data_IF_500535507002
#
_entry.id   IF_500535507002
#
_cell.length_a   1.000
_cell.length_b   1.000
_cell.length_c   1.000
_cell.angle_alpha   90.00
_cell.angle_beta   90.00
_cell.angle_gamma   90.00
#
_symmetry.space_group_name_H-M   'P 1'
#
loop_
_entity.id
_entity.type
_entity.pdbx_description
1 polymer ?
#
# COMPACT_ATOMS: atom_id res chain seq x y z
N UNK A 1 -2.33 -7.48 -65.36
CA UNK A 1 -3.11 -8.73 -65.57
C UNK A 1 -4.07 -8.40 -63.94
N UNK A 2 -5.13 -7.84 -64.44
CA UNK A 2 -6.87 -8.04 -64.53
C UNK A 2 -6.69 -9.37 -63.24
N UNK A 3 -8.08 -9.23 -62.29
CA UNK A 3 -9.29 -9.10 -62.39
C UNK A 3 -9.93 -8.48 -61.06
N UNK A 4 -10.31 -7.80 -61.18
CA UNK A 4 -11.95 -7.31 -60.64
C UNK A 4 -12.94 -8.24 -60.31
N UNK A 5 -13.79 -7.99 -59.24
CA UNK A 5 -15.57 -8.79 -59.32
C UNK A 5 -15.61 -7.84 -57.58
N UNK A 6 -16.31 -6.87 -57.60
CA UNK A 6 -18.01 -6.57 -57.44
C UNK A 6 -18.76 -7.58 -57.16
N UNK A 7 -19.54 -7.42 -56.42
CA UNK A 7 -21.18 -7.53 -56.16
C UNK A 7 -21.29 -8.21 -54.83
N UNK A 8 -22.61 -7.69 -54.30
CA UNK A 8 -23.33 -6.72 -54.28
C UNK A 8 -24.43 -6.52 -52.75
N UNK A 9 -25.28 -5.81 -53.21
CA UNK A 9 -26.31 -5.32 -51.50
C UNK A 9 -27.14 -6.30 -51.65
N UNK A 10 -27.56 -6.37 -50.07
CA UNK A 10 -28.82 -6.53 -50.19
C UNK A 10 -29.34 -6.29 -48.63
N UNK A 11 -30.02 -5.25 -48.95
CA UNK A 11 -31.09 -4.37 -48.32
C UNK A 11 -32.18 -5.48 -47.55
N UNK A 12 -32.06 -5.56 -46.09
CA UNK A 12 -33.50 -6.45 -45.97
C UNK A 12 -34.25 -5.42 -44.57
N UNK A 13 -34.88 -4.69 -45.14
CA UNK A 13 -36.04 -3.88 -43.79
C UNK A 13 -37.28 -4.65 -44.00
N UNK A 14 -37.54 -4.65 -43.13
CA UNK A 14 -38.81 -5.69 -42.52
C UNK A 14 -39.36 -4.92 -41.09
N UNK A 15 -39.52 -4.49 -41.43
CA UNK A 15 -41.12 -3.62 -40.41
C UNK A 15 -42.11 -4.42 -40.36
N UNK A 16 -43.10 -4.14 -39.28
CA UNK A 16 -44.07 -4.68 -39.12
C UNK A 16 -44.21 -5.66 -38.24
N UNK A 17 -45.09 -5.78 -36.66
CA UNK A 17 -46.35 -5.05 -36.63
C UNK A 17 -46.77 -4.45 -35.45
N UNK A 18 -47.33 -3.67 -35.04
CA UNK A 18 -48.30 -3.29 -33.93
C UNK A 18 -49.18 -4.07 -34.09
N UNK A 19 -49.39 -4.89 -32.63
CA UNK A 19 -50.76 -5.40 -32.60
C UNK A 19 -51.07 -4.91 -31.17
N UNK A 20 -51.74 -4.32 -30.91
CA UNK A 20 -52.77 -3.64 -29.69
C UNK A 20 -53.84 -4.44 -29.57
N UNK A 21 -54.07 -5.01 -28.81
CA UNK A 21 -55.16 -5.95 -28.37
C UNK A 21 -55.69 -4.98 -26.97
N UNK A 22 -56.42 -4.49 -26.53
CA UNK A 22 -57.50 -3.90 -25.56
C UNK A 22 -58.60 -4.98 -25.91
N UNK A 23 -58.89 -5.42 -24.69
CA UNK A 23 -60.58 -5.20 -24.38
C UNK A 23 -60.56 -6.32 -23.14
N UNK A 24 -61.49 -5.86 -22.04
CA UNK A 24 -62.49 -6.26 -21.10
C UNK A 24 -62.04 -7.27 -19.62
N UNK A 25 -62.46 -6.89 -18.61
CA UNK A 25 -63.19 -7.43 -17.59
C UNK A 25 -62.73 -6.57 -15.96
N UNK A 26 -63.67 -5.74 -15.96
CA UNK A 26 -64.24 -5.97 -14.86
C UNK A 26 -63.94 -6.61 -13.46
N UNK A 27 -63.46 -6.15 -12.29
CA UNK A 27 -63.33 -7.08 -11.23
C UNK A 27 -62.37 -6.09 -10.21
N UNK A 28 -63.13 -5.51 -9.42
CA UNK A 28 -62.65 -4.81 -8.66
C UNK A 28 -61.75 -5.76 -7.19
N UNK A 29 -60.38 -5.13 -7.22
CA UNK A 29 -60.01 -6.04 -6.19
C UNK A 29 -58.74 -4.78 -5.35
N UNK A 30 -59.15 -4.43 -4.14
CA UNK A 30 -57.43 -3.41 -3.93
C UNK A 30 -56.50 -3.85 -4.11
N UNK A 31 -55.92 -2.65 -4.50
CA UNK A 31 -54.19 -2.73 -4.70
C UNK A 31 -53.84 -2.51 -3.41
N UNK A 32 -53.59 -3.52 -2.75
CA UNK A 32 -52.85 -3.41 -1.36
C UNK A 32 -51.36 -2.63 -2.02
N UNK A 33 -50.94 -1.76 -2.27
CA UNK A 33 -49.15 -1.46 -1.87
C UNK A 33 -48.90 -1.41 -0.84
N UNK A 34 -48.41 -3.02 -0.86
CA UNK A 34 -47.34 -3.18 0.17
C UNK A 34 -46.08 -2.29 0.08
N UNK A 35 -46.83 -1.33 0.78
CA UNK A 35 -45.65 -0.31 2.11
C UNK A 35 -44.80 -1.20 2.60
N UNK A 36 -43.97 -1.63 1.81
CA UNK A 36 -42.72 -2.28 2.58
C UNK A 36 -42.02 -1.20 3.28
N UNK A 37 -42.72 -1.54 4.25
CA UNK A 37 -42.05 -0.62 5.76
C UNK A 37 -41.14 -1.06 5.82
N UNK A 38 -40.25 -0.15 5.54
CA UNK A 38 -38.58 -0.64 5.92
C UNK A 38 -38.33 -0.44 7.42
N UNK A 39 -38.15 -1.73 7.82
CA UNK A 39 -38.42 -1.90 9.35
C UNK A 39 -36.66 -2.42 9.48
N UNK A 40 -36.33 -1.17 10.30
CA UNK A 40 -34.89 -1.11 10.75
C UNK A 40 -34.69 -2.58 11.56
N UNK A 41 -33.69 -3.66 10.73
CA UNK A 41 -33.10 -4.67 11.66
C UNK A 41 -32.71 -3.81 13.15
N UNK A 42 -32.86 -4.73 14.15
CA UNK A 42 -32.07 -4.90 15.39
C UNK A 42 -30.53 -4.44 15.21
N UNK A 43 -29.91 -3.35 15.77
CA UNK A 43 -28.50 -2.96 15.68
C UNK A 43 -27.47 -4.51 15.98
N UNK A 44 -27.91 -5.75 17.24
CA UNK A 44 -27.49 -6.25 17.63
C UNK A 44 -27.69 -7.80 16.93
N UNK A 45 -28.63 -7.53 16.56
CA UNK A 45 -29.03 -8.81 14.72
C UNK A 45 -28.14 -8.31 13.47
N UNK A 46 -28.09 -6.97 13.46
CA UNK A 46 -27.32 -6.93 12.39
C UNK A 46 -25.87 -6.81 12.53
N UNK A 47 -25.36 -6.43 13.49
CA UNK A 47 -23.81 -6.46 14.12
C UNK A 47 -23.25 -7.94 14.59
N UNK A 48 -24.36 -8.86 14.66
CA UNK A 48 -23.95 -10.52 15.19
C UNK A 48 -23.89 -10.78 14.15
N UNK A 49 -24.70 -10.86 12.93
CA UNK A 49 -24.79 -11.47 11.77
C UNK A 49 -23.27 -11.13 10.86
N UNK A 50 -22.55 -9.53 10.87
CA UNK A 50 -21.79 -9.51 10.18
C UNK A 50 -20.76 -9.87 10.96
N UNK A 51 -20.82 -10.07 12.25
CA UNK A 51 -19.49 -11.16 13.22
C UNK A 51 -19.32 -12.59 12.60
N UNK A 52 -20.85 -13.18 12.43
CA UNK A 52 -20.22 -14.49 11.85
C UNK A 52 -20.27 -14.40 10.72
N UNK A 53 -20.40 -13.65 9.96
CA UNK A 53 -19.70 -13.88 8.09
C UNK A 53 -18.10 -13.32 8.53
N UNK A 54 -17.77 -12.37 9.34
CA UNK A 54 -16.49 -12.74 9.66
C UNK A 54 -15.69 -13.50 9.87
N UNK A 55 -16.22 -14.30 11.08
CA UNK A 55 -15.53 -15.92 11.77
C UNK A 55 -15.69 -16.45 10.62
N UNK A 56 -16.76 -16.60 9.78
CA UNK A 56 -16.78 -17.34 8.46
C UNK A 56 -16.04 -16.70 7.33
N UNK A 57 -14.78 -16.40 7.44
CA UNK A 57 -13.89 -15.29 6.26
C UNK A 57 -14.90 -14.96 5.11
N UNK A 58 -16.07 -14.81 4.90
CA UNK A 58 -16.53 -14.31 4.26
C UNK A 58 -16.80 -12.68 4.45
N UNK A 59 -15.53 -11.91 4.15
CA UNK A 59 -14.83 -11.00 4.61
C UNK A 59 -15.80 -9.82 3.54
N UNK A 60 -15.79 -10.05 2.25
CA UNK A 60 -16.98 -8.70 1.59
C UNK A 60 -18.53 -8.68 2.26
N UNK A 61 -18.88 -9.37 2.82
CA UNK A 61 -20.17 -9.80 3.41
C UNK A 61 -20.39 -9.21 4.76
N UNK A 62 -19.08 -9.17 5.39
CA UNK A 62 -19.21 -9.10 7.05
C UNK A 62 -18.91 -7.58 6.66
N UNK A 63 -18.41 -7.08 5.43
CA UNK A 63 -17.86 -5.47 5.65
C UNK A 63 -19.16 -4.57 5.36
N UNK A 64 -19.80 -5.30 4.57
CA UNK A 64 -21.65 -4.88 3.88
C UNK A 64 -22.29 -4.48 4.99
N UNK A 65 -21.93 -5.87 5.51
CA UNK A 65 -23.20 -5.75 7.13
C UNK A 65 -22.70 -4.85 7.92
N UNK A 66 -21.61 -4.39 8.17
CA UNK A 66 -20.99 -3.81 9.49
C UNK A 66 -21.13 -2.62 8.60
N UNK A 67 -21.07 -2.07 7.57
CA UNK A 67 -21.63 -0.64 6.95
C UNK A 67 -22.99 -0.66 7.13
N UNK A 68 -24.03 -1.44 6.84
CA UNK A 68 -25.64 -1.58 7.42
C UNK A 68 -25.69 -1.03 8.50
N UNK A 69 -25.52 -2.06 9.86
CA UNK A 69 -25.20 -1.55 10.97
C UNK A 69 -25.08 0.22 11.38
N UNK A 70 -24.00 0.90 10.46
CA UNK A 70 -23.73 2.25 10.41
C UNK A 70 -24.79 3.22 10.02
N UNK A 71 -25.17 2.60 8.83
CA UNK A 71 -26.24 3.04 7.88
C UNK A 71 -27.47 3.23 8.58
N UNK A 72 -28.12 1.75 9.33
CA UNK A 72 -29.23 1.83 9.93
C UNK A 72 -29.14 2.63 11.24
N UNK A 73 -28.35 2.08 11.83
CA UNK A 73 -28.16 2.80 13.49
C UNK A 73 -26.83 4.06 13.76
N UNK A 74 -26.67 5.06 12.79
CA UNK A 74 -25.60 6.19 13.13
C UNK A 74 -25.19 6.37 14.16
N UNK A 75 -26.20 6.70 15.24
CA UNK A 75 -25.93 7.58 16.44
C UNK A 75 -25.66 6.27 17.45
N UNK A 76 -25.95 4.72 17.34
CA UNK A 76 -25.84 3.53 17.95
C UNK A 76 -24.69 3.85 18.64
N UNK A 77 -23.89 3.00 19.88
CA UNK A 77 -22.57 2.86 19.93
C UNK A 77 -22.01 1.41 19.33
N UNK A 78 -22.96 0.94 18.92
CA UNK A 78 -22.43 -0.35 17.74
C UNK A 78 -21.83 0.25 16.28
N UNK A 79 -22.27 1.57 16.03
CA UNK A 79 -22.25 2.03 14.70
C UNK A 79 -20.60 2.10 14.52
N UNK A 80 -20.28 2.99 15.62
CA UNK A 80 -18.82 3.27 16.02
C UNK A 80 -17.54 1.98 15.55
N UNK A 81 -18.54 1.06 16.51
CA UNK A 81 -17.36 -0.15 16.36
C UNK A 81 -17.93 -1.32 14.99
N UNK A 82 -18.38 -0.38 14.41
CA UNK A 82 -18.91 -1.29 13.24
C UNK A 82 -18.28 -0.91 12.41
N UNK A 83 -17.74 0.47 12.12
CA UNK A 83 -16.64 1.38 11.14
C UNK A 83 -15.74 0.58 11.52
N UNK A 84 -15.54 0.52 12.39
CA UNK A 84 -14.18 -0.46 12.58
C UNK A 84 -13.97 -1.45 11.94
N UNK A 85 -15.01 -2.14 12.39
CA UNK A 85 -14.81 -4.09 11.99
C UNK A 85 -15.50 -3.98 10.57
N UNK A 86 -16.04 -3.00 9.77
CA UNK A 86 -15.77 -2.67 8.41
C UNK A 86 -14.66 -2.40 7.72
N UNK A 87 -13.93 -1.70 8.13
CA UNK A 87 -12.23 -1.70 7.85
C UNK A 87 -11.77 -2.51 8.26
N UNK A 88 -11.44 -3.11 8.63
CA UNK A 88 -10.78 -4.82 9.19
C UNK A 88 -11.68 -5.88 8.41
N UNK A 89 -12.67 -5.92 8.42
CA UNK A 89 -13.08 -7.08 7.01
C UNK A 89 -12.63 -6.71 5.48
N UNK A 90 -12.61 -5.37 5.57
CA UNK A 90 -11.99 -4.77 4.16
C UNK A 90 -11.13 -5.16 4.15
N UNK A 91 -9.70 -5.01 4.97
CA UNK A 91 -8.25 -5.36 5.17
C UNK A 91 -8.06 -7.21 4.80
N UNK A 92 -9.17 -7.60 5.80
CA UNK A 92 -8.84 -9.51 5.49
C UNK A 92 -9.31 -9.96 4.33
N UNK A 93 -10.22 -8.93 3.66
CA UNK A 93 -10.44 -9.53 2.21
C UNK A 93 -9.53 -8.75 0.74
N UNK A 94 -8.44 -8.43 1.68
CA UNK A 94 -7.15 -7.92 0.94
C UNK A 94 -8.15 -6.33 -0.28
N UNK A 95 -9.58 -6.11 0.43
CA UNK A 95 -9.87 -4.78 -0.45
C UNK A 95 -9.01 -3.42 0.31
N UNK A 96 -8.12 -3.31 0.04
CA UNK A 96 -6.98 -2.18 0.90
C UNK A 96 -7.61 -1.07 0.86
N UNK A 97 -8.20 -0.29 -0.28
CA UNK A 97 -8.80 0.84 -0.28
C UNK A 97 -9.44 1.10 0.24
N UNK A 98 -11.24 0.46 -0.03
CA UNK A 98 -11.84 0.34 0.64
C UNK A 98 -11.62 0.19 2.49
N UNK A 99 -10.99 -0.52 3.28
CA UNK A 99 -10.26 -0.28 4.36
C UNK A 99 -9.81 0.61 4.76
N UNK A 100 -9.07 1.23 3.86
CA UNK A 100 -8.26 2.81 4.18
C UNK A 100 -9.62 4.06 4.16
N UNK A 101 -10.19 4.07 3.31
CA UNK A 101 -11.31 4.37 2.92
C UNK A 101 -12.64 4.44 4.50
N UNK A 102 -12.73 3.33 4.81
CA UNK A 102 -13.80 2.93 5.97
C UNK A 102 -13.21 3.59 7.42
N UNK A 103 -11.52 3.37 7.43
CA UNK A 103 -10.74 3.84 8.45
C UNK A 103 -10.96 5.32 8.55
N UNK A 104 -10.59 6.32 7.09
CA UNK A 104 -10.38 7.29 7.04
C UNK A 104 -11.90 8.33 7.76
N UNK A 105 -13.08 7.43 7.21
CA UNK A 105 -14.60 7.76 7.42
C UNK A 105 -14.85 8.00 8.99
N UNK A 106 -14.11 6.50 9.56
CA UNK A 106 -13.79 6.94 11.36
C UNK A 106 -13.07 7.40 11.92
N UNK A 107 -11.70 7.81 11.51
CA UNK A 107 -11.23 8.89 12.31
C UNK A 107 -11.88 10.49 12.03
N UNK A 108 -12.42 10.64 10.91
CA UNK A 108 -13.23 12.05 10.33
C UNK A 108 -13.91 11.95 11.41
N UNK A 109 -15.06 11.32 11.75
CA UNK A 109 -16.18 11.45 12.91
C UNK A 109 -15.61 11.23 14.12
N UNK A 110 -14.57 10.37 14.42
CA UNK A 110 -14.23 9.81 16.00
C UNK A 110 -13.30 10.20 16.10
N UNK A 111 -11.98 10.90 15.95
CA UNK A 111 -10.53 11.74 15.68
C UNK A 111 -10.47 11.32 17.33
N UNK A 112 -10.77 11.63 18.54
CA UNK A 112 -11.00 11.20 19.96
C UNK A 112 -11.03 10.35 20.52
N UNK A 113 -11.39 9.18 19.73
CA UNK A 113 -11.61 7.90 20.46
C UNK A 113 -10.93 6.85 20.93
N UNK A 114 -10.72 6.31 21.29
CA UNK A 114 -9.87 5.27 21.90
C UNK A 114 -9.05 3.97 20.76
N UNK A 115 -9.81 3.61 20.54
CA UNK A 115 -9.85 3.55 19.32
C UNK A 115 -9.00 3.59 17.76
N UNK A 116 -8.98 5.17 17.89
CA UNK A 116 -8.18 5.83 16.62
C UNK A 116 -6.95 4.96 16.16
N UNK A 117 -5.56 5.04 17.27
CA UNK A 117 -4.77 4.03 17.12
C UNK A 117 -4.45 3.09 16.37
N UNK A 118 -6.05 2.17 16.08
CA UNK A 118 -5.63 0.89 15.80
C UNK A 118 -6.28 1.73 14.24
N UNK A 119 -6.97 2.52 14.10
CA UNK A 119 -7.94 3.04 12.73
C UNK A 119 -6.60 3.83 11.87
N UNK A 120 -5.17 4.29 12.58
CA UNK A 120 -4.21 4.92 11.98
C UNK A 120 -3.47 3.72 11.28
N UNK A 121 -3.50 2.41 12.61
CA UNK A 121 -2.44 1.38 12.33
C UNK A 121 -2.95 0.83 10.86
N UNK A 122 -4.22 0.39 11.02
CA UNK A 122 -4.53 -0.23 10.11
C UNK A 122 -4.86 0.27 8.50
N UNK A 123 -4.85 1.50 7.94
CA UNK A 123 -4.81 2.73 7.36
C UNK A 123 -2.47 1.88 6.94
N UNK A 124 -1.97 2.14 7.89
CA UNK A 124 -0.45 1.65 7.57
C UNK A 124 -0.89 0.66 7.10
N UNK A 125 -0.89 -0.91 7.31
CA UNK A 125 -0.83 -1.52 6.86
C UNK A 125 -1.84 -1.93 5.75
N UNK A 126 -2.23 -1.77 5.37
CA UNK A 126 -3.15 -1.82 4.51
C UNK A 126 -1.93 -1.01 2.86
N UNK A 127 -1.45 -0.21 3.17
CA UNK A 127 -0.36 0.62 2.50
C UNK A 127 1.14 -0.38 2.38
N UNK A 128 1.16 -1.08 3.74
CA UNK A 128 2.56 -1.95 3.79
C UNK A 128 1.92 -3.22 2.78
N UNK A 129 1.03 -3.93 2.94
CA UNK A 129 0.82 -4.84 2.40
C UNK A 129 0.81 -5.37 0.58
N UNK A 130 0.89 -3.42 0.76
CA UNK A 130 0.71 -3.34 -0.94
C UNK A 130 2.05 -2.95 -1.64
N UNK A 131 3.16 -3.39 -0.68
CA UNK A 131 4.36 -2.74 -0.96
C UNK A 131 4.83 -3.89 -2.08
N UNK A 132 5.44 -3.52 -3.25
CA UNK A 132 5.39 -4.46 -4.18
C UNK A 132 7.15 -4.42 -4.40
N UNK A 133 7.82 -5.75 -5.51
CA UNK A 133 9.38 -5.42 -5.73
C UNK A 133 9.58 -3.75 -5.63
N UNK A 134 10.97 -3.95 -5.56
CA UNK A 134 11.97 -2.74 -5.09
C UNK A 134 12.49 -2.33 -6.57
N UNK A 135 11.97 -3.03 -7.93
CA UNK A 135 12.38 -2.38 -9.06
C UNK A 135 11.20 -1.81 -9.66
N UNK A 136 9.63 -1.46 -8.69
CA UNK A 136 8.60 -0.53 -9.20
C UNK A 136 8.28 0.61 -8.67
N UNK A 137 6.92 0.86 -8.87
CA UNK A 137 7.18 2.72 -8.47
C UNK A 137 6.56 2.68 -7.06
N UNK A 138 7.50 2.88 -6.20
CA UNK A 138 7.82 3.46 -4.92
C UNK A 138 6.88 4.29 -4.22
N UNK A 139 5.55 4.69 -4.69
CA UNK A 139 4.69 5.29 -4.37
C UNK A 139 3.98 4.97 -2.70
N UNK A 140 3.47 3.78 -3.39
CA UNK A 140 2.92 2.86 -2.40
C UNK A 140 4.11 2.82 -1.27
N UNK A 141 5.36 2.65 -1.03
CA UNK A 141 6.22 2.42 -0.23
C UNK A 141 6.35 3.29 0.61
N UNK A 142 6.22 5.08 0.14
CA UNK A 142 6.53 6.14 0.57
C UNK A 142 5.14 6.13 1.89
N UNK A 143 3.93 5.92 1.09
CA UNK A 143 2.67 6.02 1.80
C UNK A 143 2.50 5.22 2.91
N UNK A 144 3.02 3.92 2.91
CA UNK A 144 3.58 2.77 4.31
C UNK A 144 4.12 3.41 4.96
N UNK A 145 5.56 4.42 4.60
CA UNK A 145 6.35 4.58 5.08
C UNK A 145 5.57 6.41 6.61
N UNK A 146 4.74 6.70 5.45
CA UNK A 146 4.46 7.85 5.82
C UNK A 146 3.39 7.56 7.07
N UNK A 147 2.49 6.77 6.22
CA UNK A 147 1.16 5.95 7.83
C UNK A 147 1.95 5.41 8.76
N UNK A 148 2.59 5.03 8.90
CA UNK A 148 3.52 4.37 9.86
C UNK A 148 4.18 5.22 10.83
N UNK A 149 4.90 6.27 10.41
CA UNK A 149 5.42 7.41 11.00
C UNK A 149 4.29 8.01 11.52
N UNK A 150 3.49 7.49 11.19
CA UNK A 150 2.05 8.97 11.98
C UNK A 150 1.93 8.54 13.23
N UNK A 151 1.28 6.91 12.87
CA UNK A 151 1.04 6.21 14.29
C UNK A 151 2.22 6.04 15.65
N UNK A 152 3.66 5.91 14.86
CA UNK A 152 4.39 6.50 15.85
C UNK A 152 4.42 7.95 17.03
N UNK A 153 4.20 8.76 15.68
CA UNK A 153 4.04 10.20 16.07
C UNK A 153 2.87 10.71 17.09
N UNK A 154 2.33 9.48 16.77
CA UNK A 154 0.75 10.33 17.48
C UNK A 154 0.21 9.63 18.94
N UNK A 155 1.00 8.50 18.86
CA UNK A 155 0.34 7.40 19.63
C UNK A 155 1.46 6.25 19.93
N UNK A 156 2.84 6.88 20.56
CA UNK A 156 4.36 6.31 20.88
C UNK A 156 3.67 5.40 21.86
N UNK A 157 2.96 5.59 22.76
CA UNK A 157 3.17 4.34 23.73
C UNK A 157 1.55 3.86 23.47
N UNK A 158 1.19 3.36 22.42
CA UNK A 158 0.66 2.52 22.00
C UNK A 158 1.20 1.24 21.13
N UNK A 159 0.22 0.13 21.68
CA UNK A 159 1.05 -1.36 21.11
C UNK A 159 1.36 -1.51 19.40
N UNK A 160 0.70 -0.21 18.63
CA UNK A 160 0.84 -0.43 17.16
C UNK A 160 1.76 0.58 17.01
N UNK A 161 2.67 1.69 17.68
CA UNK A 161 3.79 2.67 17.13
C UNK A 161 4.51 1.07 17.62
N UNK A 162 5.06 0.45 18.26
CA UNK A 162 6.04 -0.47 18.81
C UNK A 162 6.19 -1.63 17.05
N UNK A 163 5.45 -1.99 16.81
CA UNK A 163 5.33 -3.20 15.45
C UNK A 163 5.34 -2.11 14.07
N UNK A 164 4.84 -0.13 14.28
CA UNK A 164 4.77 0.42 13.46
C UNK A 164 6.31 0.78 13.26
N UNK A 165 7.43 0.36 14.18
CA UNK A 165 8.80 0.99 14.29
C UNK A 165 9.47 -0.36 13.37
N UNK A 166 9.20 -1.54 13.43
CA UNK A 166 9.38 -3.02 13.04
C UNK A 166 9.29 -2.73 11.11
N UNK A 167 8.25 -2.00 11.22
CA UNK A 167 7.76 -2.35 9.62
C UNK A 167 8.87 -0.87 9.56
N UNK A 168 8.55 -0.30 10.11
CA UNK A 168 9.45 1.03 9.66
C UNK A 168 10.55 0.74 9.05
N UNK A 169 11.40 0.10 9.86
CA UNK A 169 12.91 -0.74 9.43
C UNK A 169 12.60 -1.28 8.23
N UNK A 170 11.71 -2.40 7.80
CA UNK A 170 11.25 -3.10 6.70
C UNK A 170 11.65 -2.41 5.56
N UNK A 171 10.71 -1.30 5.70
CA UNK A 171 10.10 -0.30 4.36
C UNK A 171 11.41 0.36 4.06
N UNK A 172 12.40 0.93 5.54
CA UNK A 172 13.67 1.61 4.71
C UNK A 172 14.50 0.89 4.01
N UNK A 173 14.52 -0.60 4.59
CA UNK A 173 15.31 -1.82 4.03
C UNK A 173 15.24 -1.75 2.20
N UNK A 174 13.51 -1.84 2.29
CA UNK A 174 13.22 -2.13 0.77
C UNK A 174 13.37 -0.97 -0.23
N UNK A 175 13.48 0.42 0.87
CA UNK A 175 13.70 1.55 -0.28
C UNK A 175 15.22 2.02 -0.62
N UNK A 176 15.72 1.04 0.79
CA UNK A 176 17.33 1.59 0.42
C UNK A 176 17.78 0.11 -0.60
N UNK A 177 17.01 -0.73 -0.71
CA UNK A 177 17.28 -1.84 -1.84
C UNK A 177 16.95 -1.14 -3.10
N UNK A 178 16.07 -0.44 -3.51
CA UNK A 178 15.92 0.72 -4.56
C UNK A 178 17.11 1.18 -4.97
N UNK A 179 17.70 1.63 -3.94
CA UNK A 179 18.60 2.95 -4.76
C UNK A 179 19.76 2.54 -4.64
N UNK A 180 20.10 0.78 -3.92
CA UNK A 180 21.18 0.12 -4.55
C UNK A 180 21.35 -0.70 -6.05
N UNK A 181 19.76 -1.16 -5.95
CA UNK A 181 19.94 -2.03 -7.47
C UNK A 181 19.87 -0.45 -8.44
N UNK A 182 19.80 0.91 -8.23
CA UNK A 182 19.85 2.04 -9.54
C UNK A 182 21.53 2.38 -9.21
N UNK A 183 22.13 2.69 -8.23
CA UNK A 183 23.49 2.36 -8.02
C UNK A 183 24.09 1.45 -8.47
N UNK A 184 24.25 0.57 -8.64
CA UNK A 184 24.64 -0.89 -8.94
C UNK A 184 24.35 -1.13 -10.69
N UNK A 185 23.12 -0.49 -11.16
CA UNK A 185 22.62 -0.31 -12.79
C UNK A 185 23.85 0.71 -13.23
N UNK A 186 23.77 2.06 -12.52
CA UNK A 186 24.71 3.25 -13.38
C UNK A 186 26.58 2.56 -12.86
N UNK A 187 27.11 1.90 -11.99
CA UNK A 187 27.98 2.04 -12.21
C UNK A 187 28.43 0.32 -12.94
N UNK A 188 27.32 -0.46 -13.22
CA UNK A 188 27.96 -1.15 -14.76
C UNK A 188 28.10 -0.39 -15.76
N UNK A 189 27.23 0.68 -15.84
CA UNK A 189 27.85 1.57 -17.14
C UNK A 189 28.84 2.18 -17.34
N UNK A 190 29.92 2.61 -16.03
CA UNK A 190 30.70 3.81 -15.61
C UNK A 190 30.22 4.96 -15.80
N UNK A 191 28.71 4.96 -15.01
CA UNK A 191 28.08 6.30 -14.68
C UNK A 191 28.11 6.56 -13.62
N UNK A 192 29.77 6.80 -13.09
CA UNK A 192 30.23 7.13 -11.92
C UNK A 192 29.69 7.94 -10.73
N UNK A 193 29.07 9.65 -11.47
CA UNK A 193 28.65 10.23 -10.65
C UNK A 193 27.11 10.17 -10.54
N UNK A 194 26.42 9.43 -11.44
CA UNK A 194 25.22 8.90 -11.10
C UNK A 194 24.93 7.57 -9.80
N UNK A 195 25.91 6.83 -9.76
CA UNK A 195 26.24 6.05 -9.12
C UNK A 195 26.65 6.48 -7.52
N UNK A 196 27.33 6.97 -7.41
CA UNK A 196 27.25 7.82 -6.12
C UNK A 196 26.55 8.41 -5.59
N UNK A 197 25.77 9.45 -6.67
CA UNK A 197 24.28 10.25 -5.63
C UNK A 197 23.53 9.00 -5.22
N UNK A 198 23.01 7.80 -5.95
CA UNK A 198 22.41 6.69 -5.27
C UNK A 198 22.83 5.80 -3.99
N UNK A 199 24.44 5.14 -4.14
CA UNK A 199 25.28 5.14 -3.15
C UNK A 199 24.78 5.69 -1.35
N UNK A 200 25.03 7.57 -2.06
CA UNK A 200 25.12 8.28 -0.94
C UNK A 200 23.49 8.76 -0.55
N UNK A 201 22.81 8.48 -1.02
CA UNK A 201 21.20 8.52 -0.76
C UNK A 201 21.18 7.12 -0.03
N UNK A 202 21.88 6.06 0.25
CA UNK A 202 21.49 4.92 1.39
C UNK A 202 22.31 5.21 2.39
N UNK A 203 22.94 5.88 2.11
CA UNK A 203 24.28 6.25 3.72
C UNK A 203 23.45 7.58 4.15
N UNK A 204 22.94 8.44 3.50
CA UNK A 204 22.31 9.50 4.68
C UNK A 204 21.18 9.25 4.82
N UNK A 205 19.94 8.47 3.87
CA UNK A 205 18.87 8.15 4.64
C UNK A 205 18.28 7.14 5.28
N UNK A 206 19.29 5.89 4.88
CA UNK A 206 18.87 4.69 5.41
C UNK A 206 19.97 3.63 6.53
N UNK A 207 20.69 4.50 6.52
CA UNK A 207 22.17 4.15 7.47
C UNK A 207 21.81 2.98 8.41
N UNK A 208 20.65 2.94 8.71
CA UNK A 208 20.28 1.28 9.93
C UNK A 208 20.13 0.43 9.10
N UNK A 209 20.06 0.82 8.05
CA UNK A 209 19.52 -0.85 7.08
C UNK A 209 20.84 -1.37 6.83
N UNK A 210 20.44 -3.22 6.27
CA UNK A 210 21.08 -3.98 5.75
C UNK A 210 21.87 -3.50 4.45
N UNK A 211 21.77 -2.56 3.73
CA UNK A 211 21.92 -2.29 2.97
C UNK A 211 23.30 -0.79 3.05
N UNK A 212 23.37 -0.74 3.84
CA UNK A 212 25.12 0.65 4.31
C UNK A 212 25.91 0.27 4.43
N UNK A 213 26.57 -0.92 4.66
CA UNK A 213 27.83 -1.12 4.64
C UNK A 213 28.10 -1.42 3.08
N UNK A 214 27.18 -2.56 2.18
CA UNK A 214 27.49 -1.93 0.68
C UNK A 214 27.04 -0.95 0.14
N UNK A 215 26.99 0.37 0.50
CA UNK A 215 26.59 1.67 -0.07
C UNK A 215 27.53 2.43 -0.20
N UNK A 216 28.42 1.95 1.61
CA UNK A 216 29.70 2.80 1.90
C UNK A 216 30.63 2.31 0.76
N UNK A 217 30.81 0.52 0.78
CA UNK A 217 32.31 -0.12 0.10
C UNK A 217 31.59 0.48 -1.48
N UNK A 218 30.78 0.18 -2.24
CA UNK A 218 30.66 1.34 -3.73
C UNK A 218 30.63 2.44 -3.78
N UNK A 219 30.47 3.38 -3.06
CA UNK A 219 31.34 4.82 -3.04
C UNK A 219 32.37 4.68 -3.10
N UNK A 220 32.97 3.80 -2.10
CA UNK A 220 34.89 3.80 -2.01
C UNK A 220 35.08 3.28 -3.83
N UNK A 221 34.59 2.21 -4.10
CA UNK A 221 34.82 1.94 -5.68
C UNK A 221 34.64 3.35 -6.46
N UNK A 222 33.53 3.64 -6.44
CA UNK A 222 32.99 4.89 -7.32
C UNK A 222 33.94 6.06 -7.20
N UNK A 223 34.22 6.50 -6.29
CA UNK A 223 35.16 7.86 -6.06
C UNK A 223 36.55 7.12 -6.37
N UNK A 224 37.49 5.91 -5.67
CA UNK A 224 38.22 5.89 -6.18
C UNK A 224 37.89 5.65 -8.21
N UNK A 225 37.28 5.51 -8.65
CA UNK A 225 36.74 5.34 -10.79
C UNK A 225 36.84 6.81 -10.73
N UNK A 226 36.66 7.55 -10.43
CA UNK A 226 36.39 9.12 -10.42
C UNK A 226 37.62 9.87 -10.28
N UNK A 227 38.34 9.22 -9.62
CA UNK A 227 40.29 10.02 -9.21
C UNK A 227 39.79 10.33 -8.13
N UNK A 228 38.58 10.76 -7.26
CA UNK A 228 38.72 11.26 -6.00
C UNK A 228 39.14 10.44 -4.66
N UNK A 229 40.23 10.12 -4.26
CA UNK A 229 40.71 9.10 -3.26
C UNK A 229 39.94 9.61 -1.90
N UNK A 230 40.84 10.96 -1.85
CA UNK A 230 40.21 11.52 -0.49
C UNK A 230 39.08 11.31 0.28
N UNK A 231 37.64 11.55 -1.12
CA UNK A 231 36.51 10.94 -0.56
C UNK A 231 36.01 9.73 -0.50
N UNK A 232 36.91 8.45 -1.41
CA UNK A 232 36.76 7.34 -0.93
C UNK A 232 37.69 6.91 0.12
N UNK A 233 38.48 7.52 0.66
CA UNK A 233 39.25 7.11 2.33
C UNK A 233 38.01 7.48 3.09
N UNK A 234 37.27 8.82 3.24
CA UNK A 234 36.05 8.87 4.07
C UNK A 234 34.88 7.49 4.00
N UNK A 235 34.89 7.23 2.75
CA UNK A 235 33.59 6.38 2.79
C UNK A 235 34.42 4.97 3.39
N UNK A 236 35.92 4.73 2.97
CA UNK A 236 36.08 3.88 3.69
C UNK A 236 36.31 3.42 5.41
N UNK A 237 36.43 4.64 5.50
CA UNK A 237 36.59 5.28 7.03
C UNK A 237 35.52 5.03 7.82
N UNK A 238 34.45 5.46 7.15
CA UNK A 238 33.03 5.09 8.27
C UNK A 238 32.57 3.52 8.08
N UNK A 239 32.61 3.05 7.08
CA UNK A 239 32.48 1.60 6.65
C UNK A 239 33.43 1.01 8.06
N UNK A 240 35.02 1.01 8.00
CA UNK A 240 35.78 0.59 9.12
C UNK A 240 35.33 1.49 10.79
N UNK A 241 34.68 2.23 10.78
CA UNK A 241 34.19 2.69 12.10
C UNK A 241 32.96 1.69 12.67
N UNK A 242 32.08 1.92 11.32
CA UNK A 242 30.71 1.27 12.09
C UNK A 242 30.72 -0.27 11.62
N UNK A 243 31.28 -0.53 10.80
CA UNK A 243 31.07 -2.02 10.28
C UNK A 243 32.24 -2.85 9.94
N UNK A 244 33.17 -2.75 11.07
CA UNK A 244 34.30 -3.41 10.80
C UNK A 244 34.38 -4.67 10.45
N UNK A 245 33.53 -5.80 11.16
CA UNK A 245 33.37 -6.78 10.82
C UNK A 245 32.50 -7.38 9.67
N UNK A 246 32.38 -6.52 8.77
CA UNK A 246 31.41 -6.87 7.48
C UNK A 246 32.77 -7.49 6.45
N UNK A 247 32.08 -8.00 5.62
CA UNK A 247 32.77 -8.39 4.25
C UNK A 247 32.96 -7.34 3.47
N UNK A 248 32.41 -6.09 3.49
CA UNK A 248 32.25 -4.82 2.64
C UNK A 248 33.59 -4.24 3.25
N UNK A 249 34.21 -4.28 4.33
CA UNK A 249 35.17 -3.68 5.26
C UNK A 249 36.25 -3.91 4.79
N UNK A 250 36.21 -5.47 4.64
CA UNK A 250 37.48 -5.73 4.50
C UNK A 250 37.67 -5.94 3.09
N UNK A 251 36.71 -5.45 1.96
CA UNK A 251 36.89 -5.56 0.41
C UNK A 251 37.55 -3.96 0.38
N UNK A 252 36.95 -2.97 0.79
CA UNK A 252 36.93 -1.61 0.73
C UNK A 252 38.70 -1.40 1.21
N UNK A 253 39.20 -2.19 2.68
CA UNK A 253 40.22 -1.89 2.66
C UNK A 253 41.38 -2.52 1.82
N UNK A 254 41.28 -3.89 1.04
CA UNK A 254 42.15 -4.01 0.15
C UNK A 254 42.42 -3.18 -1.31
N UNK A 255 41.01 -2.34 -1.53
CA UNK A 255 40.91 -1.58 -2.46
C UNK A 255 41.34 -0.83 -2.39
N UNK A 256 41.08 0.01 -0.85
CA UNK A 256 42.27 1.27 -0.76
C UNK A 256 44.02 1.17 -0.89
N UNK A 257 44.32 0.18 0.09
CA UNK A 257 45.73 -0.54 0.28
C UNK A 257 46.39 -0.83 -1.89
N UNK A 258 45.43 -0.75 -2.46
CA UNK A 258 45.44 -1.13 -4.02
C UNK A 258 45.79 0.17 -4.59
N UNK A 259 44.97 1.24 -4.55
CA UNK A 259 44.45 2.39 -5.15
C UNK A 259 44.97 3.36 -4.33
N UNK A 260 45.36 3.39 -3.52
CA UNK A 260 45.45 5.08 -2.58
C UNK A 260 45.88 4.27 -1.50
N UNK A 261 47.30 3.71 -1.95
CA UNK A 261 48.31 3.40 -0.52
C UNK A 261 48.46 5.10 0.32
N UNK A 262 48.69 4.14 1.41
CA UNK A 262 49.15 5.47 2.76
C UNK A 262 50.61 5.70 2.30
N UNK A 263 50.46 7.42 2.04
CA UNK A 263 52.17 7.91 1.80
C UNK A 263 52.37 7.51 3.57
#
# INVERSE_FOLDING_TARGET
MNRTLTSALALGVSATLLSGCAMLGVGGGGGGGSDTKYVARDVNTLYNAAKERLDANNYEVAAALFDEVERQHPYSPWARRAQLMSSFSYYMGQKYNESINSAKRFLSIHPGNKDAPYAYYLIALCYYEQISDVTRDQKITEQALASLGEVQRRYPNSRYAADAGLKIDLVNDHLAGKEMEIGRFYQRRSLWLASSLRFREVVDKFETTTHAPEALYRLTETYLAMGLPAEAKKSAAVLGANYAGSKWYERAFELMQKHAPAA
#
